data_IF_990251980027
#
_entry.id   IF_990251980027
#
_cell.length_a   1.000
_cell.length_b   1.000
_cell.length_c   1.000
_cell.angle_alpha   90.00
_cell.angle_beta   90.00
_cell.angle_gamma   90.00
#
_symmetry.space_group_name_H-M   'P 1'
#
loop_
_entity.id
_entity.type
_entity.pdbx_description
1 polymer ?
#
# COMPACT_ATOMS: atom_id res chain seq x y z
N UNK A 1 6.17 13.78 -11.44
CA UNK A 1 5.47 12.82 -11.59
C UNK A 1 5.13 11.70 -10.84
N UNK A 2 3.73 10.94 -10.50
CA UNK A 2 3.21 10.20 -9.94
C UNK A 2 4.05 9.02 -9.56
N UNK A 3 4.65 8.54 -8.77
CA UNK A 3 5.26 6.56 -9.18
C UNK A 3 4.46 6.05 -7.79
N UNK A 4 4.07 4.64 -8.84
CA UNK A 4 2.86 3.91 -8.42
C UNK A 4 3.49 2.78 -8.15
N UNK A 5 3.05 1.64 -7.16
CA UNK A 5 3.60 0.65 -6.77
C UNK A 5 2.88 -0.38 -6.70
N UNK A 6 3.15 -1.70 -6.99
CA UNK A 6 2.31 -2.62 -7.30
C UNK A 6 1.99 -3.22 -5.91
N UNK A 7 1.06 -4.25 -5.62
CA UNK A 7 0.41 -4.89 -4.07
C UNK A 7 1.82 -5.72 -3.92
N UNK A 8 2.10 -6.71 -4.52
CA UNK A 8 3.88 -7.18 -4.33
C UNK A 8 4.76 -6.12 -3.95
N UNK A 9 5.31 -5.27 -4.74
CA UNK A 9 6.04 -4.01 -4.49
C UNK A 9 5.87 -3.14 -3.28
N UNK A 10 4.83 -3.10 -3.24
CA UNK A 10 4.18 -2.39 -1.63
C UNK A 10 4.50 -3.41 -0.32
N UNK A 11 4.65 -4.00 -0.53
CA UNK A 11 4.26 -5.65 0.73
C UNK A 11 5.64 -5.68 0.69
N UNK A 12 6.60 -5.73 -0.18
CA UNK A 12 8.06 -5.94 0.07
C UNK A 12 8.72 -4.71 0.66
N UNK A 13 8.36 -3.56 0.26
CA UNK A 13 8.99 -2.10 0.49
C UNK A 13 8.46 -2.15 2.03
N UNK A 14 7.23 -2.23 2.31
CA UNK A 14 6.65 -1.89 3.61
C UNK A 14 8.20 -3.44 4.66
N UNK A 15 7.54 -4.49 4.58
CA UNK A 15 8.83 -5.55 5.07
C UNK A 15 9.91 -4.64 5.48
N UNK A 16 10.69 -4.66 4.35
CA UNK A 16 11.59 -3.68 4.17
C UNK A 16 12.24 -2.71 5.70
N UNK A 17 11.07 -1.84 5.63
CA UNK A 17 10.78 -0.60 6.47
C UNK A 17 10.66 -1.39 7.65
N UNK A 18 10.27 -2.73 8.29
CA UNK A 18 9.85 -3.30 9.84
C UNK A 18 8.47 -3.38 9.60
N UNK A 19 7.63 -3.41 8.76
CA UNK A 19 6.41 -3.62 8.97
C UNK A 19 6.01 -5.00 8.08
N UNK A 20 5.42 -5.96 9.33
CA UNK A 20 5.40 -7.50 8.50
C UNK A 20 3.86 -7.26 8.41
N UNK A 21 3.66 -7.23 6.98
CA UNK A 21 2.93 -7.21 6.22
C UNK A 21 2.45 -8.33 4.96
N UNK A 22 1.33 -8.74 4.74
CA UNK A 22 1.76 -9.43 3.71
C UNK A 22 0.88 -9.02 2.56
N UNK A 23 0.52 -9.75 1.59
CA UNK A 23 0.06 -9.14 0.45
C UNK A 23 -0.97 -8.85 0.33
N UNK A 24 -2.15 -10.21 0.92
CA UNK A 24 -3.28 -10.07 1.12
C UNK A 24 -3.81 -9.54 2.24
N UNK A 25 -3.20 -9.12 3.49
CA UNK A 25 -3.71 -8.13 4.29
C UNK A 25 -3.58 -7.16 3.82
N UNK A 26 -2.19 -6.40 3.19
CA UNK A 26 -2.29 -5.11 2.20
C UNK A 26 -3.67 -4.85 1.43
N UNK A 27 -3.73 -5.91 0.52
CA UNK A 27 -4.60 -5.81 -0.49
C UNK A 27 -6.03 -5.21 0.35
N UNK A 28 -6.58 -6.27 0.77
CA UNK A 28 -7.80 -6.30 2.23
C UNK A 28 -7.60 -4.90 2.76
N UNK A 29 -6.81 -4.30 3.22
CA UNK A 29 -6.82 -3.48 3.88
C UNK A 29 -6.66 -2.26 3.25
N UNK A 30 -6.43 -2.08 2.11
CA UNK A 30 -6.64 -0.75 0.43
C UNK A 30 -8.26 -1.03 0.39
N UNK A 31 -8.46 -2.56 -0.13
CA UNK A 31 -10.04 -2.54 -0.31
C UNK A 31 -11.02 -1.93 0.63
N UNK A 32 -10.68 -2.18 2.25
CA UNK A 32 -11.44 -1.36 2.95
C UNK A 32 -11.14 -0.50 3.57
N UNK A 33 -10.38 0.75 2.68
CA UNK A 33 -10.42 1.97 2.95
C UNK A 33 -9.34 2.22 4.21
N UNK A 34 -8.60 1.11 5.02
CA UNK A 34 -8.25 1.43 6.06
C UNK A 34 -6.84 1.91 5.89
N UNK A 35 -6.32 1.67 4.82
CA UNK A 35 -5.05 2.73 4.48
C UNK A 35 -5.13 3.25 3.52
N UNK A 36 -4.29 4.48 3.97
CA UNK A 36 -4.33 5.71 3.63
C UNK A 36 -3.35 6.14 2.37
N UNK A 37 -2.74 4.96 1.31
CA UNK A 37 -1.56 5.60 0.76
C UNK A 37 -2.11 4.57 -0.37
N UNK A 38 -3.06 3.50 -0.96
CA UNK A 38 -3.25 3.10 -1.57
C UNK A 38 -5.15 3.84 -2.25
N UNK A 39 -5.62 2.84 -3.67
CA UNK A 39 -6.77 2.52 -3.81
C UNK A 39 -7.05 1.37 -4.51
N UNK A 40 -8.25 0.91 -4.47
CA UNK A 40 -8.91 -0.07 -5.26
C UNK A 40 -9.83 0.18 -6.38
N UNK A 41 -9.95 -0.04 -7.27
CA UNK A 41 -10.75 0.39 -8.59
C UNK A 41 -11.33 -0.95 -8.82
N UNK A 42 -12.54 -1.14 -8.92
CA UNK A 42 -12.81 -2.09 -9.00
C UNK A 42 -13.88 -1.91 -10.51
N UNK A 43 -13.49 -2.62 -11.32
CA UNK A 43 -13.96 -3.05 -12.90
C UNK A 43 -14.44 -3.91 -13.10
N UNK A 44 -15.52 -4.03 -13.83
CA UNK A 44 -16.39 -5.39 -14.64
C UNK A 44 -15.81 -6.72 -14.14
N UNK A 45 -14.27 -6.75 -14.38
CA UNK A 45 -13.29 -7.70 -14.60
C UNK A 45 -12.70 -8.29 -13.73
N UNK A 46 -11.99 -6.89 -13.11
CA UNK A 46 -10.77 -7.31 -12.74
C UNK A 46 -10.91 -6.08 -11.12
N UNK A 47 -9.64 -6.31 -10.30
CA UNK A 47 -9.76 -5.06 -9.53
C UNK A 47 -8.38 -4.66 -9.81
N UNK A 48 -8.08 -3.19 -9.82
CA UNK A 48 -7.02 -2.32 -9.96
C UNK A 48 -6.69 -1.89 -8.66
N UNK A 49 -5.36 -1.87 -8.10
CA UNK A 49 -4.65 -1.38 -6.93
C UNK A 49 -3.70 -0.51 -7.66
N UNK A 50 -3.57 0.75 -6.50
CA UNK A 50 -2.58 2.10 -7.00
C UNK A 50 -2.04 2.10 -5.62
N UNK A 51 -1.17 1.80 -5.70
CA UNK A 51 -0.30 2.28 -4.36
C UNK A 51 0.39 3.47 -4.51
N UNK A 52 1.03 4.36 -3.86
CA UNK A 52 1.56 5.59 -4.52
C UNK A 52 2.29 6.04 -3.34
N UNK A 53 4.02 5.49 -3.87
CA UNK A 53 5.04 5.34 -2.85
C UNK A 53 5.25 7.11 -1.89
N UNK A 54 4.63 7.86 -2.51
CA UNK A 54 4.72 9.25 -1.77
C UNK A 54 4.02 8.72 -0.15
N UNK A 55 2.94 8.59 -0.46
CA UNK A 55 1.98 8.26 0.29
C UNK A 55 2.59 7.51 1.51
N UNK A 56 3.37 5.79 0.74
CA UNK A 56 3.32 5.42 2.03
C UNK A 56 4.52 5.30 2.64
N UNK A 57 5.36 6.44 2.10
CA UNK A 57 7.10 6.86 2.76
C UNK A 57 6.48 7.61 4.11
N UNK A 58 5.26 8.50 3.86
CA UNK A 58 4.75 9.47 4.19
C UNK A 58 4.07 8.52 5.84
N UNK A 59 3.06 7.71 5.47
CA UNK A 59 2.43 6.89 6.90
C UNK A 59 3.53 6.11 7.46
N UNK A 60 4.78 5.81 6.85
CA UNK A 60 6.05 5.02 7.23
C UNK A 60 6.32 6.01 8.47
N UNK A 61 6.61 7.54 8.03
CA UNK A 61 7.22 8.53 8.73
C UNK A 61 6.66 8.75 10.05
N UNK A 62 5.35 8.54 9.70
CA UNK A 62 4.52 9.10 11.13
C UNK A 62 4.53 8.12 12.14
N UNK A 63 4.98 6.73 11.75
CA UNK A 63 5.03 5.43 12.55
C UNK A 63 6.18 5.11 12.92
N UNK A 64 7.34 6.21 12.53
CA UNK A 64 8.49 5.76 12.95
C UNK A 64 8.91 6.13 14.33
N UNK A 65 9.75 4.95 14.88
CA UNK A 65 10.36 5.64 16.38
C UNK A 65 11.48 6.22 16.58
N UNK A 66 11.57 6.65 17.14
CA UNK A 66 13.06 7.46 17.58
C UNK A 66 13.44 7.26 19.10
#
# INVERSE_FOLDING_TARGET
>A
MVKTMTIDEAAKYLRENGVKISKETLSDGIQAEKLPFGVCIETGRSRVFMIFKRLVDKWLEEREEN
#
